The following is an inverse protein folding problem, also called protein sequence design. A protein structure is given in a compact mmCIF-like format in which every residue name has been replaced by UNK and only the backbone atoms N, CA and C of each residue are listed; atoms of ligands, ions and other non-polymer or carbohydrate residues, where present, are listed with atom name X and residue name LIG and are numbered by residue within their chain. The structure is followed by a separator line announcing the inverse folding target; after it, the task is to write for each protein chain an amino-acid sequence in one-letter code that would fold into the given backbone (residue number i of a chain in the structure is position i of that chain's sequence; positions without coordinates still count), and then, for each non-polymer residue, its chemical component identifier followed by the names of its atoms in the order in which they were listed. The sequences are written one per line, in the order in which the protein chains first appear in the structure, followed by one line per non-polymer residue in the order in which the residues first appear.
data_IF_735852399839
#
_entry.id   IF_735852399839
#
_cell.length_a   1.000
_cell.length_b   1.000
_cell.length_c   1.000
_cell.angle_alpha   90.00
_cell.angle_beta   90.00
_cell.angle_gamma   90.00
#
_symmetry.space_group_name_H-M   'P 1'
#
loop_
_entity.id
_entity.type
_entity.pdbx_description
1 polymer ?
#
# COMPACT_ATOMS: atom_id res chain seq x y z
N UNK A 1 8.02 -5.97 20.17
CA UNK A 1 7.27 -5.10 20.66
C UNK A 1 8.80 -4.55 21.60
N UNK A 2 8.88 -5.30 22.14
CA UNK A 2 10.74 -4.98 22.80
C UNK A 2 11.58 -4.10 22.04
N UNK A 3 11.73 -5.05 20.68
CA UNK A 3 12.96 -4.32 19.90
C UNK A 3 12.46 -2.59 19.34
N UNK A 4 10.89 -2.62 19.26
CA UNK A 4 10.38 -0.53 18.71
C UNK A 4 10.93 0.01 19.46
N UNK A 5 10.76 -0.27 21.49
CA UNK A 5 10.62 0.12 22.56
C UNK A 5 12.50 0.56 22.54
N UNK A 6 13.28 -0.10 22.56
CA UNK A 6 14.60 -0.09 22.51
C UNK A 6 15.51 0.23 21.70
N UNK A 7 14.84 0.72 20.43
CA UNK A 7 15.73 1.01 19.62
C UNK A 7 15.07 2.42 18.46
N UNK A 8 14.72 3.24 19.96
CA UNK A 8 13.32 4.51 18.99
C UNK A 8 14.65 5.83 19.43
N UNK A 9 15.64 5.63 19.04
CA UNK A 9 17.04 6.42 18.63
C UNK A 9 17.95 6.11 17.23
N UNK A 10 17.55 4.82 16.64
CA UNK A 10 18.17 4.79 15.51
C UNK A 10 16.97 4.86 14.26
N UNK A 11 15.50 4.80 15.11
CA UNK A 11 14.23 5.49 14.01
C UNK A 11 15.13 6.43 13.99
N UNK A 12 14.40 6.85 12.10
CA UNK A 12 15.14 8.36 11.34
C UNK A 12 14.54 9.60 12.24
N UNK A 13 15.87 10.76 13.14
CA UNK A 13 15.95 11.20 13.93
C UNK A 13 15.16 12.56 13.55
N UNK A 14 15.07 13.02 12.45
CA UNK A 14 14.54 14.23 11.85
C UNK A 14 13.50 14.59 11.63
N UNK A 15 12.51 13.66 11.54
CA UNK A 15 11.06 13.50 11.90
C UNK A 15 10.58 13.51 13.29
N UNK A 16 11.37 13.51 14.46
CA UNK A 16 11.51 13.78 15.59
C UNK A 16 10.98 15.24 16.05
N UNK A 17 11.96 16.29 15.34
CA UNK A 17 11.58 17.86 15.34
C UNK A 17 10.29 18.06 15.44
N UNK A 18 9.69 18.11 14.19
CA UNK A 18 8.54 18.64 14.06
C UNK A 18 7.21 17.78 14.63
N UNK A 19 7.35 16.18 15.18
CA UNK A 19 6.73 15.54 15.64
C UNK A 19 6.01 15.49 17.33
N UNK A 20 7.41 15.89 17.53
CA UNK A 20 7.59 15.70 19.29
C UNK A 20 7.30 17.59 19.27
N UNK A 21 7.85 18.77 18.82
CA UNK A 21 7.08 19.55 18.92
C UNK A 21 5.78 19.91 18.99
N UNK A 22 4.95 19.38 18.10
CA UNK A 22 3.54 19.05 18.09
C UNK A 22 2.94 18.76 19.21
N UNK A 23 3.81 17.40 19.58
CA UNK A 23 2.80 16.94 20.80
C UNK A 23 3.51 17.57 21.97
N UNK A 24 4.39 18.54 22.20
CA UNK A 24 4.88 18.92 23.28
C UNK A 24 3.86 19.95 23.32
N UNK A 25 3.63 20.58 22.59
CA UNK A 25 2.58 21.88 22.62
C UNK A 25 1.16 21.23 22.92
N UNK A 26 0.46 19.94 22.28
CA UNK A 26 -0.34 19.52 23.21
C UNK A 26 -0.75 19.22 24.21
N UNK A 27 0.91 18.64 24.79
CA UNK A 27 0.74 18.61 26.42
C UNK A 27 1.21 19.56 27.40
N UNK A 28 1.29 20.80 26.56
CA UNK A 28 0.87 21.78 27.87
C UNK A 28 0.00 21.89 28.34
N UNK A 29 -0.87 21.74 27.91
CA UNK A 29 -2.94 21.85 27.64
C UNK A 29 -3.08 20.97 28.73
N UNK A 30 -2.98 19.78 28.83
CA UNK A 30 -3.57 18.85 29.79
C UNK A 30 -2.60 18.11 30.50
N UNK A 31 -3.20 17.91 31.89
CA UNK A 31 -2.43 17.65 33.00
C UNK A 31 -2.32 16.10 33.27
N UNK A 32 -2.93 15.48 32.17
CA UNK A 32 -3.03 14.13 32.62
C UNK A 32 -2.07 13.59 31.08
N UNK A 33 -0.84 12.92 31.33
CA UNK A 33 0.15 12.11 30.14
C UNK A 33 0.02 10.99 31.23
N UNK A 34 -0.85 10.19 31.33
CA UNK A 34 -0.68 8.16 32.15
C UNK A 34 -0.51 8.00 30.61
N UNK A 35 0.81 7.59 30.53
CA UNK A 35 1.62 6.28 29.31
C UNK A 35 2.84 7.01 28.75
N UNK A 36 3.94 5.78 28.11
CA UNK A 36 4.93 6.17 27.49
C UNK A 36 4.68 6.51 26.01
N UNK A 37 4.83 7.53 25.46
CA UNK A 37 4.78 7.92 23.82
C UNK A 37 6.25 7.04 23.24
N UNK A 38 5.62 6.19 22.38
CA UNK A 38 6.44 5.28 21.66
C UNK A 38 6.04 5.86 19.88
N UNK A 39 7.20 6.21 19.10
CA UNK A 39 7.46 6.50 17.74
C UNK A 39 6.85 5.09 17.04
N UNK A 40 6.42 5.35 16.55
CA UNK A 40 6.30 3.60 15.28
C UNK A 40 7.28 3.73 14.40
N UNK A 41 7.91 2.84 13.97
CA UNK A 41 8.74 2.76 12.49
C UNK A 41 7.45 3.35 12.15
N UNK A 42 8.95 3.61 10.33
CA UNK A 42 8.05 3.34 9.24
C UNK A 42 7.55 2.12 8.50
N UNK A 43 8.26 1.10 9.02
CA UNK A 43 8.20 -0.61 8.47
C UNK A 43 6.82 -0.72 9.29
N UNK A 44 6.30 0.12 9.91
CA UNK A 44 4.40 -0.03 10.76
C UNK A 44 3.80 -0.13 9.50
N UNK A 45 3.32 -1.04 8.77
CA UNK A 45 2.00 -1.06 7.75
C UNK A 45 0.91 -0.17 8.49
N UNK A 46 0.25 0.93 7.48
CA UNK A 46 -1.04 1.71 7.55
C UNK A 46 -0.50 2.92 9.00
N UNK A 47 0.68 2.86 9.74
CA UNK A 47 0.78 4.03 10.16
C UNK A 47 1.02 5.38 9.47
N UNK A 48 1.36 6.56 10.02
CA UNK A 48 1.60 7.71 9.48
C UNK A 48 2.99 7.46 8.49
N UNK A 49 4.16 7.07 9.07
CA UNK A 49 5.63 7.14 9.13
C UNK A 49 5.37 6.09 7.69
N UNK A 50 4.47 5.06 7.65
CA UNK A 50 4.59 4.07 6.55
C UNK A 50 3.84 5.00 4.68
N UNK A 51 2.84 5.46 5.46
CA UNK A 51 2.60 6.42 4.21
C UNK A 51 3.22 7.40 4.12
N UNK A 52 3.87 8.06 5.05
CA UNK A 52 4.63 9.50 4.23
C UNK A 52 5.80 8.45 3.49
N UNK A 53 6.19 7.37 4.17
CA UNK A 53 7.36 6.96 3.06
C UNK A 53 6.71 6.30 1.69
N UNK A 54 5.78 5.41 1.45
CA UNK A 54 5.08 5.33 0.30
C UNK A 54 4.80 6.45 -0.85
N UNK A 55 4.41 7.89 -0.17
CA UNK A 55 4.55 8.72 -0.78
C UNK A 55 5.61 9.24 -1.53
N UNK A 56 6.76 9.63 -0.41
CA UNK A 56 8.36 9.79 -1.05
C UNK A 56 8.94 8.88 -1.82
N UNK A 57 8.35 7.55 -1.86
CA UNK A 57 9.16 6.88 -2.74
C UNK A 57 8.26 7.01 -4.04
N UNK A 58 6.94 6.77 -3.96
CA UNK A 58 6.46 6.77 -5.41
C UNK A 58 6.68 8.44 -6.08
N UNK A 59 6.61 9.89 -5.34
CA UNK A 59 7.27 11.17 -5.94
C UNK A 59 8.48 10.69 -6.77
N UNK A 60 9.37 9.92 -5.83
CA UNK A 60 10.97 9.89 -6.73
C UNK A 60 10.43 9.34 -7.79
N UNK A 61 9.50 8.08 -7.69
CA UNK A 61 9.57 7.30 -9.18
C UNK A 61 9.06 8.58 -10.25
N UNK A 62 7.82 9.17 -10.06
CA UNK A 62 7.17 10.00 -10.80
C UNK A 62 8.39 10.67 -11.23
N UNK A 63 9.07 11.54 -10.16
CA UNK A 63 10.22 12.40 -10.72
C UNK A 63 11.48 11.69 -11.67
N UNK A 64 11.33 10.33 -11.62
CA UNK A 64 12.68 9.79 -12.40
C UNK A 64 11.75 9.07 -13.80
N UNK A 65 10.88 8.95 -13.61
CA UNK A 65 10.16 8.15 -15.31
C UNK A 65 8.91 9.54 -15.46
N UNK A 66 8.65 10.09 -15.21
CA UNK A 66 7.28 10.94 -15.01
C UNK A 66 5.95 10.91 -14.90
N UNK A 67 5.14 11.29 -15.04
CA UNK A 67 3.74 10.92 -14.85
C UNK A 67 3.29 9.52 -15.06
N UNK A 68 2.63 8.74 -14.33
CA UNK A 68 1.62 7.22 -15.02
C UNK A 68 0.83 7.57 -16.18
N UNK A 69 0.73 6.82 -16.88
CA UNK A 69 -0.03 6.88 -17.99
C UNK A 69 -0.82 6.13 -17.70
N UNK A 70 -1.26 4.89 -17.17
CA UNK A 70 -2.39 3.96 -16.73
C UNK A 70 -2.13 4.20 -14.92
N UNK A 71 -4.02 4.07 -14.99
CA UNK A 71 -4.07 3.78 -13.52
C UNK A 71 -5.47 2.91 -13.13
N UNK A 72 -5.37 2.03 -12.91
CA UNK A 72 -6.22 0.53 -13.08
C UNK A 72 -6.10 0.26 -11.72
N UNK A 73 -7.74 0.11 -11.71
CA UNK A 73 -8.23 -0.74 -10.10
C UNK A 73 -8.56 -2.19 -10.24
N UNK A 74 -7.85 -2.93 -9.64
CA UNK A 74 -7.59 -3.99 -9.43
C UNK A 74 -8.45 -4.59 -8.27
N UNK A 75 -10.03 -5.17 -8.65
CA UNK A 75 -10.96 -5.55 -7.57
C UNK A 75 -10.91 -7.45 -7.26
N UNK A 76 -10.90 -7.74 -5.78
CA UNK A 76 -11.34 -9.22 -5.52
C UNK A 76 -12.95 -9.48 -6.01
N UNK A 77 -12.63 -10.03 -6.64
CA UNK A 77 -14.28 -10.72 -6.76
C UNK A 77 -14.55 -12.11 -5.45
N UNK A 78 -15.53 -12.06 -5.20
CA UNK A 78 -15.68 -13.03 -4.00
C UNK A 78 -16.30 -14.24 -4.74
N UNK A 79 -16.97 -14.25 -5.86
CA UNK A 79 -17.39 -15.54 -6.80
C UNK A 79 -16.63 -16.11 -7.69
N UNK A 80 -15.18 -15.88 -7.28
CA UNK A 80 -14.16 -16.49 -8.10
C UNK A 80 -14.13 -18.15 -7.78
N UNK A 81 -14.44 -18.80 -8.76
CA UNK A 81 -14.35 -20.61 -8.93
C UNK A 81 -13.11 -20.63 -7.62
N UNK A 82 -12.07 -20.37 -8.17
CA UNK A 82 -10.85 -20.23 -6.79
C UNK A 82 -11.01 -20.44 -5.31
N UNK A 83 -11.61 -19.48 -5.32
CA UNK A 83 -12.60 -19.38 -3.51
C UNK A 83 -13.40 -20.35 -3.33
N UNK A 84 -14.92 -20.49 -4.50
CA UNK A 84 -15.92 -21.09 -4.06
C UNK A 84 -15.50 -22.85 -3.65
N UNK A 85 -14.58 -23.44 -4.56
CA UNK A 85 -14.05 -24.71 -4.31
C UNK A 85 -13.54 -24.73 -3.27
N UNK A 86 -13.04 -23.81 -2.38
CA UNK A 86 -12.33 -24.14 -1.14
C UNK A 86 -12.85 -23.78 0.06
N UNK A 87 -14.44 -23.52 -0.03
CA UNK A 87 -15.39 -22.87 0.57
C UNK A 87 -16.05 -24.79 1.57
N UNK A 88 -16.55 -24.44 2.43
CA UNK A 88 -16.72 -25.92 3.26
C UNK A 88 -18.22 -25.72 3.38
N UNK A 89 -19.10 -26.38 2.87
CA UNK A 89 -20.66 -26.71 3.15
C UNK A 89 -21.03 -25.70 4.20
N UNK A 90 -22.12 -24.52 4.07
CA UNK A 90 -21.91 -23.56 5.02
C UNK A 90 -21.04 -22.56 5.49
N UNK A 91 -20.05 -21.79 4.72
CA UNK A 91 -19.35 -21.15 4.62
C UNK A 91 -19.11 -20.19 3.79
N UNK A 92 -19.37 -18.78 4.09
CA UNK A 92 -19.01 -17.92 2.73
C UNK A 92 -17.27 -17.48 2.45
N UNK A 93 -17.45 -16.53 1.74
CA UNK A 93 -15.92 -16.44 1.98
C UNK A 93 -15.23 -14.98 2.61
N UNK A 94 -16.46 -14.25 3.49
CA UNK A 94 -16.27 -13.62 4.47
C UNK A 94 -15.17 -14.37 5.30
N UNK A 95 -15.95 -15.75 6.03
CA UNK A 95 -15.69 -16.52 6.88
C UNK A 95 -14.23 -17.22 6.69
N UNK A 96 -13.59 -17.02 5.44
CA UNK A 96 -12.49 -17.37 5.65
C UNK A 96 -11.22 -16.16 4.42
N UNK A 97 -11.28 -14.85 5.29
CA UNK A 97 -10.24 -13.79 4.78
C UNK A 97 -9.14 -14.24 4.14
N UNK A 98 -8.47 -15.41 4.95
CA UNK A 98 -7.30 -15.95 4.49
C UNK A 98 -7.15 -16.63 3.21
N UNK A 99 -8.28 -17.29 2.88
CA UNK A 99 -8.50 -17.70 1.37
C UNK A 99 -8.81 -17.10 0.29
N UNK A 100 -9.61 -15.36 0.72
CA UNK A 100 -9.79 -14.34 -0.13
C UNK A 100 -8.44 -13.89 -0.61
N UNK A 101 -7.49 -13.61 0.55
CA UNK A 101 -6.64 -12.47 0.26
C UNK A 101 -5.68 -13.45 -0.66
N UNK A 102 -5.66 -14.79 -0.28
CA UNK A 102 -4.42 -15.76 -1.06
C UNK A 102 -4.74 -15.50 -2.65
N UNK A 103 -6.05 -15.90 -2.65
CA UNK A 103 -6.59 -16.43 -4.07
C UNK A 103 -6.64 -14.60 -4.63
N UNK A 104 -7.04 -13.74 -3.80
CA UNK A 104 -6.79 -12.11 -4.52
C UNK A 104 -5.10 -11.80 -4.78
N UNK A 105 -4.32 -11.84 -4.24
CA UNK A 105 -2.84 -11.64 -4.26
C UNK A 105 -2.16 -12.78 -5.69
N UNK A 106 -2.64 -14.10 -5.66
CA UNK A 106 -2.38 -14.83 -6.72
C UNK A 106 -3.08 -14.13 -8.33
N UNK A 107 -4.16 -14.18 -8.30
CA UNK A 107 -4.65 -13.11 -9.12
C UNK A 107 -4.08 -11.75 -9.93
N UNK A 108 -3.68 -10.96 -8.68
CA UNK A 108 -2.61 -9.59 -8.65
C UNK A 108 -1.56 -9.79 -9.41
N UNK A 109 -0.77 -11.21 -8.83
CA UNK A 109 0.51 -11.58 -9.36
C UNK A 109 0.63 -11.71 -11.09
N UNK A 110 -0.51 -12.61 -11.26
CA UNK A 110 -0.93 -12.61 -12.42
C UNK A 110 -0.89 -11.74 -13.58
N UNK A 111 -1.59 -11.11 -12.70
CA UNK A 111 -2.11 -9.64 -13.35
C UNK A 111 -1.51 -8.47 -14.14
N UNK A 112 -0.38 -8.38 -13.00
CA UNK A 112 1.24 -7.53 -13.03
C UNK A 112 2.04 -8.41 -13.74
N UNK A 113 2.25 -9.83 -14.01
CA UNK A 113 3.00 -10.51 -15.03
C UNK A 113 2.19 -10.06 -16.79
N UNK A 114 1.09 -10.37 -16.90
CA UNK A 114 0.40 -9.94 -17.90
C UNK A 114 0.83 -8.65 -18.59
N UNK A 115 0.68 -7.17 -17.42
CA UNK A 115 1.27 -6.03 -17.83
C UNK A 115 2.35 -5.89 -18.01
N UNK A 116 3.59 -6.41 -17.05
CA UNK A 116 4.83 -5.92 -16.85
C UNK A 116 5.65 -7.06 -18.12
N UNK A 117 5.49 -8.01 -18.18
CA UNK A 117 6.33 -9.40 -18.56
C UNK A 117 5.49 -9.54 -19.75
N UNK A 118 4.38 -9.99 -20.30
CA UNK A 118 3.58 -10.09 -21.53
C UNK A 118 3.78 -8.69 -22.60
N UNK A 119 3.56 -7.52 -21.38
CA UNK A 119 3.70 -6.28 -22.39
C UNK A 119 2.30 -6.03 -22.99
N UNK A 120 1.51 -6.42 -22.06
CA UNK A 120 -0.16 -6.26 -22.78
C UNK A 120 -0.47 -5.02 -23.62
N UNK A 121 0.26 -3.83 -22.48
CA UNK A 121 -0.11 -2.27 -22.93
C UNK A 121 1.62 -1.84 -23.49
N UNK A 122 2.57 -2.65 -23.72
CA UNK A 122 3.70 -2.19 -24.57
C UNK A 122 5.00 -2.18 -23.26
N UNK A 123 5.60 -1.78 -23.35
CA UNK A 123 6.95 -1.85 -22.15
C UNK A 123 6.76 -0.96 -21.04
N UNK A 124 6.66 -1.42 -20.13
CA UNK A 124 6.53 -0.41 -18.39
C UNK A 124 7.70 -0.38 -18.26
N UNK A 125 8.04 0.86 -17.79
CA UNK A 125 9.71 1.77 -17.33
C UNK A 125 9.09 1.51 -15.34
N UNK A 126 8.51 1.79 -15.35
CA UNK A 126 8.40 1.53 -13.46
C UNK A 126 6.85 1.57 -13.54
N UNK A 127 6.45 1.06 -11.89
CA UNK A 127 5.03 0.49 -11.65
C UNK A 127 4.65 0.93 -10.16
N UNK A 128 3.71 1.39 -9.61
CA UNK A 128 3.73 0.97 -8.13
C UNK A 128 2.04 0.56 -8.19
N UNK A 129 2.13 -0.58 -6.96
CA UNK A 129 0.27 -0.63 -6.67
C UNK A 129 0.18 -0.58 -5.11
N UNK A 130 -0.49 -0.17 -4.55
CA UNK A 130 -1.45 -0.20 -3.28
C UNK A 130 -2.57 -1.27 -2.83
N UNK A 131 -2.27 -1.86 -2.07
CA UNK A 131 -3.50 -2.62 -1.60
C UNK A 131 -4.28 -1.92 -0.28
N UNK A 132 -5.22 -1.75 -0.53
CA UNK A 132 -6.40 -1.48 0.46
C UNK A 132 -7.48 -2.69 0.87
N UNK A 133 -7.89 -2.40 2.25
CA UNK A 133 -9.41 -3.51 2.06
C UNK A 133 -10.49 -1.89 2.49
N UNK A 134 -11.27 -2.73 1.56
CA UNK A 134 -12.43 -2.14 1.42
C UNK A 134 -13.34 -1.84 2.66
N UNK A 135 -13.96 -1.11 2.79
CA UNK A 135 -15.55 -1.55 4.10
C UNK A 135 -15.95 -2.98 4.36
N UNK A 136 -15.94 -3.95 3.21
CA UNK A 136 -16.43 -5.00 3.33
C UNK A 136 -15.22 -6.22 3.58
N UNK A 137 -14.39 -5.83 3.88
CA UNK A 137 -12.79 -6.48 4.01
C UNK A 137 -12.51 -7.05 3.14
N UNK A 138 -12.76 -6.75 1.60
CA UNK A 138 -12.13 -7.45 0.19
C UNK A 138 -10.95 -6.50 -0.03
N UNK A 139 -9.73 -7.25 -0.28
CA UNK A 139 -8.62 -6.71 -0.41
C UNK A 139 -9.19 -5.82 -2.11
N UNK A 140 -8.23 -5.12 -2.71
CA UNK A 140 -8.30 -3.57 -3.12
C UNK A 140 -7.02 -2.95 -4.19
N UNK A 141 -6.55 -3.56 -5.28
CA UNK A 141 -5.39 -2.88 -5.65
C UNK A 141 -6.04 -1.55 -6.52
N UNK A 142 -5.12 -0.76 -6.00
CA UNK A 142 -4.69 0.50 -7.12
C UNK A 142 -3.44 0.47 -7.94
N UNK A 143 -3.31 0.50 -8.86
CA UNK A 143 -2.17 0.31 -9.66
C UNK A 143 -1.61 1.13 -10.62
N UNK A 144 -0.87 2.05 -10.47
CA UNK A 144 -0.62 3.13 -11.20
C UNK A 144 1.25 2.39 -12.26
N UNK A 145 0.96 2.87 -13.74
CA UNK A 145 1.47 2.12 -14.63
C UNK A 145 2.49 3.53 -15.53
N UNK A 146 4.07 3.50 -15.25
CA UNK A 146 4.72 4.34 -16.42
C UNK A 146 4.52 3.60 -18.23
N UNK A 147 4.53 4.11 -18.71
CA UNK A 147 4.93 3.53 -20.17
C UNK A 147 5.92 4.05 -20.61
N UNK A 148 6.72 3.09 -21.59
CA UNK A 148 8.05 3.63 -22.10
C UNK A 148 7.38 4.73 -23.22
N UNK A 149 8.22 5.90 -23.65
CA UNK A 149 7.77 6.59 -24.72
C UNK A 149 7.00 6.34 -25.92
N UNK A 150 7.59 5.40 -26.66
CA UNK A 150 7.28 4.67 -28.25
C UNK A 150 6.11 3.75 -27.77
N UNK A 151 5.46 3.82 -26.34
CA UNK A 151 4.19 2.79 -26.25
C UNK A 151 3.47 4.04 -25.70
N UNK A 152 3.60 5.10 -25.37
CA UNK A 152 2.75 6.57 -24.92
C UNK A 152 1.89 6.48 -25.81
N UNK A 153 0.20 6.15 -25.40
CA UNK A 153 -0.97 7.11 -26.76
C UNK A 153 -0.45 8.32 -26.39
N UNK A 154 -0.10 9.50 -27.11
CA UNK A 154 0.23 10.39 -27.01
C UNK A 154 -1.17 11.15 -27.54
N UNK A 155 -1.81 11.94 -25.89
CA UNK A 155 -2.97 12.40 -26.07
C UNK A 155 -2.70 13.82 -26.98
N UNK A 156 -2.78 13.60 -28.04
CA UNK A 156 -2.81 14.90 -29.18
C UNK A 156 -4.14 15.65 -28.47
N UNK A 157 -3.40 16.70 -27.39
CA UNK A 157 -4.04 17.86 -27.08
C UNK A 157 -3.07 19.27 -27.45
#
# INVERSE_FOLDING_TARGET
MTYIRNNQKTLRVESYKGLLDHVNNIGRDNTARVGNIFILPSTFVGGLRFMSKLYQDNMEMIRKFGRSDLFIAFTCNPKWEAIKSELKPFQNPSDRPDLVTRVFRLKLKEFLDDIVKRKLFGEILAYVYVIEHRKRGLPHAHCLFTLSNEDRVFDAL
#
